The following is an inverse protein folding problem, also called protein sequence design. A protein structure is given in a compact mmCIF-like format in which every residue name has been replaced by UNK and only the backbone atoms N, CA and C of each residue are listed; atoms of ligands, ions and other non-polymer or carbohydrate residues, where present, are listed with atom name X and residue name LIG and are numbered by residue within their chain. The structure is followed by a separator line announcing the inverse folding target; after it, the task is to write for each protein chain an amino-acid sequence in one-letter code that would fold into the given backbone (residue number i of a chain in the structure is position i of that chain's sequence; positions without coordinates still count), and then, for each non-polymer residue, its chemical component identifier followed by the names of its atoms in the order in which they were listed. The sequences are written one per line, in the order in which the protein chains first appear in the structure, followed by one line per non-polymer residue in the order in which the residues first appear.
data_IF_195021886354
#
_entry.id   IF_195021886354
#
_cell.length_a   1.000
_cell.length_b   1.000
_cell.length_c   1.000
_cell.angle_alpha   90.00
_cell.angle_beta   90.00
_cell.angle_gamma   90.00
#
_symmetry.space_group_name_H-M   'P 1'
#
loop_
_entity.id
_entity.type
_entity.pdbx_description
1 polymer ?
#
# COMPACT_ATOMS: atom_id res chain seq x y z
N UNK A 1 -6.08 -5.08 -21.32
CA UNK A 1 -5.44 -4.36 -20.33
C UNK A 1 -6.36 -3.78 -19.08
N UNK A 2 -6.06 -4.58 -17.59
CA UNK A 2 -6.38 -3.97 -16.39
C UNK A 2 -6.01 -2.80 -16.55
N UNK A 3 -7.15 -1.86 -15.67
CA UNK A 3 -6.39 -0.84 -15.10
C UNK A 3 -6.30 -0.36 -13.61
N UNK A 4 -4.92 -1.23 -13.29
CA UNK A 4 -4.57 -1.36 -12.06
C UNK A 4 -3.34 -0.68 -11.49
N UNK A 5 -3.21 0.01 -10.82
CA UNK A 5 -1.63 0.77 -10.17
C UNK A 5 -0.98 -0.34 -10.09
N UNK A 6 0.14 -0.04 -10.38
CA UNK A 6 1.37 -1.30 -9.77
C UNK A 6 1.79 -1.07 -8.97
N UNK A 7 1.69 -0.28 -7.78
CA UNK A 7 2.34 0.17 -6.08
C UNK A 7 1.00 0.34 -5.47
N UNK A 8 -0.26 0.78 -5.48
CA UNK A 8 -1.20 0.92 -4.45
C UNK A 8 -2.37 -0.26 -4.61
N UNK A 9 -2.23 -0.99 -5.83
CA UNK A 9 -3.27 -1.67 -6.53
C UNK A 9 -4.78 -1.24 -6.86
N UNK A 10 -5.02 0.11 -6.82
CA UNK A 10 -6.43 0.78 -7.01
C UNK A 10 -6.73 0.58 -8.24
N UNK A 11 -7.80 0.08 -8.74
CA UNK A 11 -8.34 -0.59 -9.69
C UNK A 11 -9.56 -0.10 -9.89
N UNK A 12 -10.16 -0.31 -11.14
CA UNK A 12 -11.45 0.37 -11.84
C UNK A 12 -12.44 -0.02 -10.36
N UNK A 13 -13.03 0.91 -10.08
CA UNK A 13 -14.42 1.00 -9.20
C UNK A 13 -15.77 0.94 -9.56
N UNK A 14 -16.37 0.43 -9.46
CA UNK A 14 -18.03 0.75 -9.72
C UNK A 14 -18.80 1.19 -8.51
N UNK A 15 -19.55 2.23 -9.35
CA UNK A 15 -20.60 2.75 -8.27
C UNK A 15 -21.86 3.57 -8.74
N UNK A 16 -22.52 4.08 -8.15
CA UNK A 16 -24.08 4.58 -8.66
C UNK A 16 -23.91 6.39 -9.00
N UNK A 17 -24.73 6.62 -9.91
CA UNK A 17 -24.99 8.11 -9.54
C UNK A 17 -26.50 8.36 -8.71
N UNK A 18 -26.75 9.16 -8.17
CA UNK A 18 -28.00 8.59 -7.28
C UNK A 18 -28.64 10.11 -7.72
N UNK A 19 -29.98 10.44 -8.35
CA UNK A 19 -30.64 11.77 -9.05
C UNK A 19 -31.35 12.61 -7.54
N UNK A 20 -31.38 13.20 -8.04
CA UNK A 20 -32.64 14.24 -6.53
C UNK A 20 -34.06 13.57 -6.36
N UNK A 21 -34.32 12.35 -7.41
CA UNK A 21 -35.68 11.64 -7.54
C UNK A 21 -34.89 9.89 -6.88
N UNK A 22 -33.64 9.58 -6.24
CA UNK A 22 -33.59 9.09 -5.80
C UNK A 22 -33.22 7.65 -6.64
N UNK A 23 -32.93 7.99 -7.80
CA UNK A 23 -33.16 6.82 -9.58
C UNK A 23 -31.41 6.57 -9.37
N UNK A 24 -31.03 5.15 -9.72
CA UNK A 24 -29.54 4.94 -9.35
C UNK A 24 -29.70 4.65 -10.84
N UNK A 25 -28.14 5.59 -11.32
CA UNK A 25 -27.42 4.86 -12.52
C UNK A 25 -26.15 4.26 -12.30
N UNK A 26 -26.13 3.28 -12.81
CA UNK A 26 -23.99 2.52 -12.93
C UNK A 26 -23.28 3.64 -13.36
N UNK A 27 -22.38 3.89 -12.71
CA UNK A 27 -21.20 4.29 -13.08
C UNK A 27 -19.99 3.46 -12.73
N UNK A 28 -19.36 4.24 -13.38
CA UNK A 28 -17.77 3.06 -13.34
C UNK A 28 -16.64 4.57 -13.18
N UNK A 29 -15.76 4.09 -12.14
CA UNK A 29 -14.67 5.36 -11.33
C UNK A 29 -13.00 4.61 -12.42
N UNK A 30 -12.71 5.41 -12.94
CA UNK A 30 -11.33 4.79 -13.72
C UNK A 30 -10.31 5.79 -12.89
N UNK A 31 -9.37 4.85 -12.43
CA UNK A 31 -8.25 5.03 -11.92
C UNK A 31 -7.59 6.56 -12.42
N UNK A 32 -6.86 7.19 -12.58
CA UNK A 32 -6.31 7.97 -13.71
C UNK A 32 -4.56 7.35 -13.30
N UNK A 33 -4.06 7.02 -14.45
CA UNK A 33 -2.79 6.26 -14.39
C UNK A 33 -1.61 6.65 -15.26
N UNK A 34 -0.38 6.73 -14.84
CA UNK A 34 0.22 7.25 -16.64
C UNK A 34 1.79 6.12 -15.80
N UNK A 35 2.49 5.76 -16.70
CA UNK A 35 3.59 5.12 -17.27
C UNK A 35 4.98 6.03 -16.99
N UNK A 36 5.16 5.64 -16.08
CA UNK A 36 6.72 6.25 -15.53
C UNK A 36 7.55 5.26 -15.68
N UNK A 37 8.75 6.02 -15.68
CA UNK A 37 9.96 5.03 -15.59
C UNK A 37 10.71 5.55 -13.93
N UNK A 38 11.02 4.14 -13.06
CA UNK A 38 11.53 4.68 -11.97
C UNK A 38 12.88 3.80 -12.44
N UNK A 39 13.93 4.40 -11.96
CA UNK A 39 15.76 3.58 -11.60
C UNK A 39 15.72 2.91 -10.42
N UNK A 40 16.15 2.04 -10.63
CA UNK A 40 16.73 1.06 -9.08
C UNK A 40 18.02 1.22 -9.18
N UNK A 41 18.10 1.75 -7.98
CA UNK A 41 20.11 1.85 -7.22
C UNK A 41 21.12 0.76 -7.08
N UNK A 42 19.66 -0.22 -6.65
CA UNK A 42 20.07 -1.33 -6.43
C UNK A 42 20.88 -2.78 -7.35
N UNK A 43 19.48 -2.07 -8.14
CA UNK A 43 19.53 -3.05 -9.29
C UNK A 43 20.24 -2.69 -10.51
N UNK A 44 20.45 -1.38 -11.12
CA UNK A 44 20.92 -0.38 -11.60
C UNK A 44 20.53 -0.57 -13.10
N UNK A 45 18.52 -0.87 -12.93
CA UNK A 45 18.50 -0.89 -14.32
C UNK A 45 16.67 0.07 -13.75
N UNK A 46 16.22 0.15 -15.06
CA UNK A 46 14.83 0.96 -14.91
C UNK A 46 13.92 0.19 -14.97
N UNK A 47 12.37 0.30 -14.11
CA UNK A 47 11.37 0.02 -14.29
C UNK A 47 10.30 0.81 -14.99
N UNK A 48 9.43 0.71 -16.13
CA UNK A 48 8.35 1.08 -16.53
C UNK A 48 7.35 0.59 -15.84
N UNK A 49 6.81 1.43 -14.77
CA UNK A 49 5.62 1.21 -13.95
C UNK A 49 4.16 1.90 -14.33
N UNK A 50 2.99 1.19 -14.22
CA UNK A 50 1.90 1.76 -14.61
C UNK A 50 1.17 2.47 -13.06
N UNK A 51 1.11 3.73 -12.75
CA UNK A 51 1.13 4.08 -11.34
C UNK A 51 0.33 4.95 -11.38
N UNK A 52 -0.85 5.28 -10.63
CA UNK A 52 -1.99 6.35 -10.11
C UNK A 52 -0.49 7.38 -9.31
N UNK A 53 -1.59 8.66 -9.62
CA UNK A 53 -1.10 10.23 -8.55
C UNK A 53 -0.28 9.39 -7.35
N UNK A 54 -1.83 9.29 -6.75
CA UNK A 54 -1.28 8.46 -5.31
C UNK A 54 -0.19 7.52 -5.01
N UNK A 55 -0.01 6.46 -6.34
CA UNK A 55 0.76 6.02 -6.19
C UNK A 55 2.53 6.86 -6.41
N UNK A 56 2.40 7.50 -7.19
CA UNK A 56 3.35 8.38 -7.35
C UNK A 56 3.81 9.16 -5.95
N UNK A 57 2.78 9.82 -5.35
CA UNK A 57 2.88 10.66 -3.93
C UNK A 57 3.81 9.81 -2.69
N UNK A 58 3.52 7.79 -3.11
CA UNK A 58 3.43 7.47 -1.87
C UNK A 58 5.25 7.18 -2.24
N UNK A 59 5.69 6.75 -3.51
CA UNK A 59 7.25 6.56 -3.82
C UNK A 59 7.94 7.66 -3.72
N UNK A 60 7.15 9.00 -4.11
CA UNK A 60 8.17 10.15 -3.68
C UNK A 60 8.15 10.31 -2.09
N UNK A 61 7.48 10.01 -1.12
CA UNK A 61 7.26 10.17 0.40
C UNK A 61 8.27 8.77 1.29
N UNK A 62 8.60 7.93 0.31
CA UNK A 62 9.48 7.00 0.49
C UNK A 62 10.92 6.91 0.27
N UNK A 63 11.30 7.83 -0.69
CA UNK A 63 12.45 8.32 -0.91
C UNK A 63 12.78 7.48 -2.28
N UNK A 64 11.85 7.13 -3.16
CA UNK A 64 11.98 6.51 -4.44
C UNK A 64 11.55 5.17 -4.59
N UNK A 65 11.77 3.98 -5.27
CA UNK A 65 11.22 2.69 -5.87
C UNK A 65 11.41 1.74 -5.02
N UNK A 66 13.06 1.69 -4.41
CA UNK A 66 14.10 0.90 -3.54
C UNK A 66 13.10 0.67 -2.41
N UNK A 67 13.39 2.16 -1.84
CA UNK A 67 12.94 2.48 -0.14
C UNK A 67 11.58 2.05 0.30
N UNK A 68 10.90 2.43 -0.67
CA UNK A 68 9.05 1.69 -1.01
C UNK A 68 9.47 -0.14 -0.54
N UNK A 69 10.08 -0.40 -1.38
CA UNK A 69 9.72 -1.96 -1.65
C UNK A 69 10.61 -2.54 -0.18
N UNK A 70 11.31 -1.91 -0.13
CA UNK A 70 11.96 -2.49 1.40
C UNK A 70 11.46 -2.24 2.38
N UNK A 71 10.73 -1.16 3.10
CA UNK A 71 10.01 -0.90 3.76
C UNK A 71 9.00 -1.64 4.29
N UNK A 72 8.39 -2.39 3.00
CA UNK A 72 6.51 -3.46 3.29
C UNK A 72 7.04 -4.52 3.03
N UNK A 73 6.39 -5.30 3.96
CA UNK A 73 6.39 -6.66 3.66
C UNK A 73 5.65 -7.43 2.06
N UNK A 74 6.24 -8.39 1.58
CA UNK A 74 5.74 -8.75 0.68
C UNK A 74 3.81 -9.26 0.53
N UNK A 75 3.15 -9.41 1.62
CA UNK A 75 2.15 -9.32 1.73
C UNK A 75 1.15 -7.94 1.67
N UNK A 76 1.89 -7.21 1.69
CA UNK A 76 1.42 -5.80 1.73
C UNK A 76 1.48 -5.15 -0.05
N UNK A 77 2.70 -5.58 -0.60
CA UNK A 77 2.85 -5.32 -1.83
C UNK A 77 2.30 -5.76 -3.44
N UNK A 78 1.97 -5.25 -4.46
CA UNK A 78 1.64 -6.16 -5.25
C UNK A 78 2.24 -6.83 -6.02
N UNK A 79 1.96 -8.24 -6.80
CA UNK A 79 3.13 -8.61 -7.38
C UNK A 79 3.98 -8.12 -8.30
N UNK A 80 3.68 -7.01 -8.60
CA UNK A 80 5.44 -6.80 -9.93
C UNK A 80 6.14 -6.14 -8.53
N UNK A 81 5.72 -5.22 -7.60
CA UNK A 81 6.33 -4.96 -6.36
C UNK A 81 7.25 -5.97 -5.51
N UNK A 82 6.26 -7.13 -5.89
CA UNK A 82 6.77 -7.97 -4.32
C UNK A 82 8.18 -9.13 -5.83
N UNK A 83 7.70 -8.55 -6.89
CA UNK A 83 8.90 -9.37 -8.15
C UNK A 83 10.17 -8.17 -8.05
N UNK A 84 9.55 -7.34 -7.74
CA UNK A 84 11.00 -6.49 -7.92
C UNK A 84 11.72 -6.86 -6.52
N UNK A 85 11.07 -6.16 -5.38
CA UNK A 85 11.20 -7.17 -3.84
C UNK A 85 12.18 -8.02 -4.31
N UNK A 86 12.26 -9.16 -4.38
CA UNK A 86 12.43 -10.58 -4.65
C UNK A 86 14.06 -10.57 -5.20
N UNK A 87 14.22 -9.74 -6.57
CA UNK A 87 15.27 -9.35 -7.12
C UNK A 87 16.23 -8.47 -6.40
N UNK A 88 15.85 -7.40 -5.49
CA UNK A 88 16.65 -6.66 -4.78
C UNK A 88 16.69 -7.86 -3.47
N UNK A 89 16.10 -8.31 -3.13
CA UNK A 89 17.02 -9.51 -1.77
C UNK A 89 17.66 -10.43 -2.72
N UNK A 90 17.50 -10.96 -3.94
CA UNK A 90 18.72 -11.65 -4.06
C UNK A 90 20.11 -11.45 -4.66
N UNK A 91 20.10 -9.48 -4.68
CA UNK A 91 20.92 -9.18 -5.20
C UNK A 91 21.94 -9.02 -4.10
N UNK A 92 20.84 -8.14 -3.02
CA UNK A 92 21.90 -7.87 -1.62
C UNK A 92 22.14 -8.73 -0.53
N UNK A 93 20.89 -9.94 -0.60
CA UNK A 93 20.76 -11.03 0.66
C UNK A 93 19.70 -10.48 1.23
N UNK A 94 18.86 -11.46 1.98
CA UNK A 94 17.71 -11.16 2.41
C UNK A 94 18.10 -10.33 3.65
N UNK A 95 16.98 -9.00 4.33
CA UNK A 95 17.42 -8.72 5.17
C UNK A 95 16.39 -9.10 6.09
N UNK A 96 17.42 -9.03 7.16
CA UNK A 96 16.86 -9.80 8.77
C UNK A 96 15.22 -9.12 9.29
N UNK A 97 14.23 -9.81 9.37
CA UNK A 97 13.20 -9.75 9.07
C UNK A 97 13.01 -8.47 11.00
N UNK A 98 12.12 -7.48 10.33
CA UNK A 98 12.14 -6.29 11.28
C UNK A 98 11.76 -7.14 12.50
N UNK A 99 11.89 -7.15 13.93
CA UNK A 99 11.66 -7.92 14.88
C UNK A 99 9.81 -7.55 14.87
N UNK A 100 9.38 -8.49 15.05
CA UNK A 100 7.83 -8.17 15.32
C UNK A 100 7.46 -7.22 16.53
N UNK A 101 7.08 -5.84 16.30
CA UNK A 101 6.88 -5.23 17.58
C UNK A 101 5.83 -5.87 18.48
N UNK A 102 6.07 -6.31 19.52
CA UNK A 102 5.18 -6.91 20.73
C UNK A 102 3.85 -6.44 20.54
N UNK A 103 2.60 -7.18 20.22
CA UNK A 103 1.72 -7.00 20.43
C UNK A 103 0.92 -6.36 21.50
N UNK A 104 0.97 -5.12 21.37
CA UNK A 104 0.15 -4.29 22.55
C UNK A 104 -0.91 -5.15 22.98
N UNK A 105 -0.74 -5.98 24.01
CA UNK A 105 -1.63 -6.72 24.58
C UNK A 105 -2.45 -5.48 25.36
N UNK A 106 -3.68 -5.02 24.97
CA UNK A 106 -4.00 -3.75 25.47
C UNK A 106 -4.74 -4.42 26.67
N UNK A 107 -4.40 -4.00 27.81
CA UNK A 107 -4.89 -4.55 29.30
C UNK A 107 -5.91 -3.60 29.80
N UNK A 108 -7.52 -4.77 29.16
CA UNK A 108 -8.71 -4.47 29.10
C UNK A 108 -8.95 -4.29 30.65
N UNK A 109 -8.17 -5.10 31.31
CA UNK A 109 -8.31 -5.47 32.77
C UNK A 109 -8.31 -4.27 33.62
N UNK A 110 -7.13 -3.05 33.18
CA UNK A 110 -6.95 -2.04 34.13
C UNK A 110 -8.17 -1.07 33.84
N UNK A 111 -8.97 -0.95 32.97
CA UNK A 111 -10.07 -0.39 32.84
C UNK A 111 -11.05 -0.47 33.95
N UNK A 112 -11.36 -1.85 33.63
CA UNK A 112 -12.44 -2.10 34.98
C UNK A 112 -12.39 -1.79 36.10
N UNK A 113 -10.94 -2.17 36.59
CA UNK A 113 -10.98 -1.59 38.45
C UNK A 113 -11.01 -0.07 38.44
N UNK A 114 -10.42 0.29 37.43
CA UNK A 114 -10.63 2.19 37.88
C UNK A 114 -11.85 2.26 37.53
N UNK A 115 -13.01 1.46 37.06
CA UNK A 115 -14.29 1.94 37.03
C UNK A 115 -15.02 1.47 38.20
N UNK A 116 -14.49 0.82 39.20
CA UNK A 116 -15.16 0.03 40.13
C UNK A 116 -14.97 1.17 41.66
N UNK A 117 -13.54 1.77 41.30
CA UNK A 117 -13.12 2.84 42.87
C UNK A 117 -13.85 4.02 42.42
N UNK A 118 -14.03 4.52 41.42
CA UNK A 118 -14.92 5.92 41.13
C UNK A 118 -16.20 5.79 41.18
N UNK A 119 -16.94 4.76 42.38
CA UNK A 119 -18.62 4.42 42.49
C UNK A 119 -18.45 4.35 44.01
N UNK A 120 -17.20 4.58 44.56
CA UNK A 120 -17.44 4.35 46.32
C UNK A 120 -17.51 5.85 46.90
#
# INVERSE_FOLDING_TARGET
MPRVCKVTGKKTEVGMNVSHSHRRTKRTFLPNLQTLKFHSDILGRDFSLRISTAGLRTLTKHGGLDAYVMSKPVSRLTEDMAAIKKAIEKKVGKPAAPAKKPAHKANRSARLVKKVEAKQ
#
